data_IF_821617142876
#
_entry.id   IF_821617142876
#
_cell.length_a   1.000
_cell.length_b   1.000
_cell.length_c   1.000
_cell.angle_alpha   90.00
_cell.angle_beta   90.00
_cell.angle_gamma   90.00
#
_symmetry.space_group_name_H-M   'P 1'
#
loop_
_entity.id
_entity.type
_entity.pdbx_description
1 polymer ?
#
# COMPACT_ATOMS: atom_id res chain seq x y z
N UNK A 1 -1.95 12.51 -17.69
CA UNK A 1 -1.08 12.23 -17.88
C UNK A 1 0.49 11.37 -17.31
N UNK A 2 0.48 10.16 -17.52
CA UNK A 2 2.14 9.72 -16.08
C UNK A 2 3.02 10.43 -16.34
N UNK A 3 3.31 11.05 -17.46
CA UNK A 3 4.88 11.74 -18.22
C UNK A 3 4.58 13.36 -16.79
N UNK A 4 3.42 13.83 -17.00
CA UNK A 4 3.42 14.97 -15.53
C UNK A 4 3.86 14.65 -14.48
N UNK A 5 3.37 13.48 -13.87
CA UNK A 5 3.86 12.82 -12.42
C UNK A 5 5.56 12.41 -12.29
N UNK A 6 6.02 12.58 -13.36
CA UNK A 6 7.27 12.05 -13.23
C UNK A 6 7.79 13.24 -13.26
N UNK A 7 7.21 14.27 -13.74
CA UNK A 7 8.37 15.61 -13.26
C UNK A 7 7.83 16.08 -11.63
N UNK A 8 7.31 15.17 -10.86
CA UNK A 8 7.37 15.38 -9.53
C UNK A 8 6.48 16.93 -9.16
N UNK A 9 5.44 16.95 -9.78
CA UNK A 9 4.85 18.81 -9.37
C UNK A 9 4.34 18.84 -8.14
N UNK A 10 4.54 19.79 -7.71
CA UNK A 10 4.57 20.86 -6.55
C UNK A 10 2.77 21.25 -6.16
N UNK A 11 2.12 21.16 -5.49
CA UNK A 11 0.62 21.86 -5.00
C UNK A 11 0.18 22.92 -6.09
N UNK A 12 1.66 23.92 -6.55
CA UNK A 12 1.14 24.89 -6.72
C UNK A 12 0.80 24.94 -8.48
N UNK A 13 1.68 24.18 -8.94
CA UNK A 13 1.64 23.43 -10.54
C UNK A 13 0.72 22.58 -10.55
N UNK A 14 -0.02 21.56 -9.56
CA UNK A 14 -1.37 21.00 -9.78
C UNK A 14 -2.70 21.65 -9.76
N UNK A 15 -2.76 22.93 -8.86
CA UNK A 15 -3.48 24.06 -8.81
C UNK A 15 -3.92 25.05 -10.24
N UNK A 16 -2.41 24.93 -10.61
CA UNK A 16 -2.68 26.00 -12.22
C UNK A 16 -3.31 25.24 -13.08
N UNK A 17 -2.97 23.55 -12.97
CA UNK A 17 -3.46 22.36 -14.11
C UNK A 17 -5.04 22.18 -13.63
N UNK A 18 -5.94 22.40 -12.30
CA UNK A 18 -7.17 22.49 -12.13
C UNK A 18 -7.90 23.63 -12.93
N UNK A 19 -6.85 24.49 -12.96
CA UNK A 19 -7.67 26.23 -13.02
C UNK A 19 -8.26 26.43 -14.37
N UNK A 20 -7.04 25.63 -15.20
CA UNK A 20 -7.14 25.76 -16.77
C UNK A 20 -8.30 24.51 -17.36
N UNK A 21 -9.30 24.08 -16.29
CA UNK A 21 -10.35 23.20 -16.37
C UNK A 21 -10.05 21.22 -16.48
N UNK A 22 -9.02 21.56 -16.13
CA UNK A 22 -8.40 20.13 -16.11
C UNK A 22 -8.96 18.86 -14.55
N UNK A 23 -9.72 17.71 -14.68
CA UNK A 23 -10.56 17.41 -13.44
C UNK A 23 -9.57 16.56 -12.67
N UNK A 24 -9.59 16.90 -11.30
CA UNK A 24 -8.75 16.52 -10.23
C UNK A 24 -9.32 15.05 -9.95
N UNK A 25 -10.51 14.50 -10.00
CA UNK A 25 -10.96 13.34 -10.17
C UNK A 25 -11.30 12.63 -10.99
N UNK A 26 -10.69 13.01 -12.32
CA UNK A 26 -10.93 12.07 -14.12
C UNK A 26 -10.56 10.51 -13.70
N UNK A 27 -10.63 10.14 -13.89
CA UNK A 27 -10.17 8.08 -14.02
C UNK A 27 -9.78 8.02 -16.03
N UNK A 28 -8.52 7.08 -16.02
CA UNK A 28 -8.57 6.80 -17.23
C UNK A 28 -9.44 5.66 -17.27
N UNK A 29 -9.30 4.86 -18.76
CA UNK A 29 -10.10 3.89 -19.35
C UNK A 29 -9.83 2.66 -17.97
N UNK A 30 -9.17 2.18 -16.97
CA UNK A 30 -8.59 1.55 -16.58
C UNK A 30 -8.86 1.59 -14.94
N UNK A 31 -10.07 2.95 -14.94
CA UNK A 31 -9.67 3.61 -13.45
C UNK A 31 -8.78 3.57 -12.57
N UNK A 32 -7.89 4.05 -13.35
CA UNK A 32 -6.65 4.98 -12.50
C UNK A 32 -7.11 6.41 -12.88
N UNK A 33 -7.15 6.63 -11.58
CA UNK A 33 -7.43 8.61 -11.15
C UNK A 33 -6.50 9.14 -11.03
N UNK A 34 -6.16 10.64 -11.44
CA UNK A 34 -5.67 11.58 -11.45
C UNK A 34 -4.65 11.39 -9.77
N UNK A 35 -5.52 11.16 -9.04
CA UNK A 35 -4.50 10.65 -7.49
C UNK A 35 -3.36 9.28 -7.43
N UNK A 36 -4.52 8.66 -7.97
CA UNK A 36 -3.71 6.76 -7.95
C UNK A 36 -2.50 6.82 -9.02
N UNK A 37 -2.71 8.11 -10.00
CA UNK A 37 -1.64 8.07 -10.67
C UNK A 37 -0.24 8.86 -9.84
N UNK A 38 -0.46 10.53 -8.94
CA UNK A 38 0.16 10.96 -8.28
C UNK A 38 0.74 9.79 -7.51
N UNK A 39 0.03 8.82 -6.76
CA UNK A 39 0.33 8.10 -5.76
C UNK A 39 1.49 7.07 -6.48
N UNK A 40 1.29 6.22 -7.50
CA UNK A 40 1.72 5.76 -8.36
C UNK A 40 3.25 6.16 -8.66
N UNK A 41 3.31 7.77 -9.29
CA UNK A 41 4.36 7.88 -9.75
C UNK A 41 5.10 8.71 -8.32
N UNK A 42 4.63 8.70 -7.07
CA UNK A 42 5.87 8.95 -5.78
C UNK A 42 5.85 10.79 -6.25
N UNK A 43 4.41 11.37 -6.68
CA UNK A 43 4.59 12.85 -6.49
C UNK A 43 4.93 13.16 -4.73
N UNK A 44 5.07 14.61 -4.87
CA UNK A 44 4.63 15.02 -3.52
C UNK A 44 4.09 14.69 -2.46
N UNK A 45 4.22 14.03 -1.23
CA UNK A 45 3.25 13.84 -0.22
C UNK A 45 2.02 15.19 0.06
N UNK A 46 2.51 16.23 0.07
CA UNK A 46 1.40 17.70 0.06
C UNK A 46 0.66 17.42 -1.37
N UNK A 47 0.83 17.12 -2.48
CA UNK A 47 0.48 17.36 -3.48
C UNK A 47 -0.68 16.00 -3.69
N UNK A 48 -0.13 15.13 -3.63
CA UNK A 48 -1.44 13.92 -3.41
C UNK A 48 -2.39 14.57 -1.90
N UNK A 49 -1.86 14.86 -1.01
CA UNK A 49 -2.94 15.05 0.57
C UNK A 49 -3.97 16.21 -0.51
N UNK A 50 -3.20 16.70 -1.29
CA UNK A 50 -4.38 18.18 -1.87
C UNK A 50 -5.34 17.86 -2.89
N UNK A 51 -4.73 16.42 -3.53
CA UNK A 51 -5.45 15.88 -4.49
C UNK A 51 -6.57 15.09 -3.71
N UNK A 52 -6.42 14.66 -2.93
CA UNK A 52 -7.52 13.61 -2.11
C UNK A 52 -8.71 14.24 -1.32
N UNK A 53 -8.62 15.70 -1.21
CA UNK A 53 -9.54 16.98 -0.74
C UNK A 53 -9.99 17.35 -2.07
N UNK A 54 -9.58 17.11 -3.60
CA UNK A 54 -10.60 17.81 -4.21
C UNK A 54 -11.82 17.23 -4.35
N UNK A 55 -12.97 17.66 -4.77
CA UNK A 55 -14.32 17.60 -5.49
C UNK A 55 -13.95 16.20 -6.10
N UNK A 56 -14.82 15.45 -5.85
CA UNK A 56 -15.08 14.24 -6.62
C UNK A 56 -13.96 13.01 -6.10
N UNK A 57 -12.84 13.39 -5.21
CA UNK A 57 -11.73 12.29 -4.34
C UNK A 57 -12.38 12.28 -3.27
N UNK A 58 -12.30 10.78 -2.68
CA UNK A 58 -12.26 10.71 -1.44
C UNK A 58 -11.48 9.30 -0.77
N UNK A 59 -11.31 9.13 0.70
CA UNK A 59 -10.64 8.29 1.26
C UNK A 59 -11.28 6.53 0.79
N UNK A 60 -12.60 6.95 0.22
CA UNK A 60 -13.27 5.60 0.26
C UNK A 60 -13.83 5.37 -1.10
N UNK A 61 -13.25 6.59 -2.51
CA UNK A 61 -13.07 6.80 -3.52
C UNK A 61 -12.66 4.97 -4.26
N UNK A 62 -13.12 4.48 -4.87
CA UNK A 62 -12.70 2.73 -5.69
C UNK A 62 -12.04 3.59 -6.72
N UNK A 63 -10.77 2.81 -7.05
CA UNK A 63 -10.10 3.37 -7.97
C UNK A 63 -9.97 1.77 -9.08
N UNK A 64 -8.80 1.44 -9.62
CA UNK A 64 -8.85 0.09 -10.58
C UNK A 64 -8.38 -0.86 -9.27
N UNK A 65 -9.59 -2.03 -9.85
CA UNK A 65 -9.62 -2.94 -8.72
C UNK A 65 -10.28 -3.32 -7.72
N UNK A 66 -10.93 -2.11 -7.18
CA UNK A 66 -11.82 -1.27 -6.41
C UNK A 66 -11.11 -1.41 -5.45
N UNK A 67 -9.54 -0.81 -5.27
CA UNK A 67 -8.45 -0.27 -4.46
C UNK A 67 -9.53 1.23 -4.09
N UNK A 68 -8.83 1.51 -2.89
CA UNK A 68 -8.90 2.76 -2.29
C UNK A 68 -7.30 3.19 -2.17
N UNK A 69 -7.73 4.45 -2.15
CA UNK A 69 -5.52 5.24 -1.91
C UNK A 69 -5.00 4.18 -0.75
N UNK A 70 -5.55 4.27 -0.08
CA UNK A 70 -4.49 3.24 1.10
C UNK A 70 -4.10 1.88 0.53
N UNK A 71 -4.58 1.06 -0.75
CA UNK A 71 -3.65 0.41 -1.27
C UNK A 71 -2.69 0.55 -1.94
N UNK A 72 -2.95 1.66 -2.91
CA UNK A 72 -1.79 2.38 -3.34
C UNK A 72 -0.50 3.01 -2.65
N UNK A 73 -1.00 3.58 -1.57
CA UNK A 73 -0.13 3.94 -0.80
C UNK A 73 0.90 3.20 0.10
N UNK A 74 0.24 2.16 0.69
CA UNK A 74 0.95 0.64 1.17
C UNK A 74 1.92 0.16 -0.35
N UNK A 75 1.21 0.05 -1.55
CA UNK A 75 1.96 -1.00 -2.23
C UNK A 75 2.96 0.20 -2.31
N UNK A 76 3.64 1.40 -2.51
CA UNK A 76 4.10 2.60 -2.96
C UNK A 76 5.31 2.40 -1.59
N UNK A 77 5.06 1.85 -0.54
CA UNK A 77 5.84 2.17 0.71
C UNK A 77 5.82 3.47 1.79
N UNK A 78 4.69 4.03 1.03
CA UNK A 78 4.81 5.43 1.69
C UNK A 78 4.33 5.97 2.94
N UNK A 79 5.05 5.32 3.54
CA UNK A 79 4.84 5.33 5.37
C UNK A 79 4.02 6.61 5.76
N UNK A 80 4.46 7.82 5.64
CA UNK A 80 3.48 9.77 5.93
C UNK A 80 2.24 9.27 5.25
N UNK A 81 2.27 8.89 3.98
CA UNK A 81 0.77 8.79 3.28
C UNK A 81 -0.29 7.71 3.74
N UNK A 82 0.33 6.26 4.26
CA UNK A 82 -0.37 5.79 4.80
C UNK A 82 -0.77 6.14 6.14
N UNK A 83 0.03 6.78 7.16
CA UNK A 83 -0.72 7.31 8.26
C UNK A 83 -1.36 8.32 7.94
N UNK A 84 -1.59 9.29 6.85
CA UNK A 84 -2.61 10.47 7.09
C UNK A 84 -3.74 9.63 6.81
N UNK A 85 -3.83 8.74 5.85
CA UNK A 85 -4.98 8.11 5.46
C UNK A 85 -6.08 7.61 6.26
N UNK A 86 -5.33 6.96 7.10
CA UNK A 86 -5.39 6.07 8.43
C UNK A 86 -6.14 7.26 9.46
N UNK A 87 -5.33 8.30 9.64
CA UNK A 87 -5.67 9.10 10.99
C UNK A 87 -6.82 10.35 10.02
N UNK A 88 -7.26 10.10 8.75
CA UNK A 88 -8.40 10.52 7.91
C UNK A 88 -9.56 9.70 7.91
N UNK A 89 -9.49 8.45 8.88
CA UNK A 89 -10.43 7.35 8.53
C UNK A 89 -10.99 6.16 8.24
N UNK A 90 -9.46 5.98 6.98
CA UNK A 90 -9.18 5.27 5.47
C UNK A 90 -9.75 3.60 5.98
N UNK A 91 -10.44 2.83 5.96
CA UNK A 91 -10.41 1.50 6.55
C UNK A 91 -9.53 0.42 6.09
N UNK A 92 -8.45 0.00 7.14
CA UNK A 92 -7.00 -0.84 6.97
C UNK A 92 -7.71 -2.11 6.90
N UNK A 93 -8.80 -2.63 6.68
CA UNK A 93 -9.58 -4.00 6.82
C UNK A 93 -10.05 -4.02 5.28
N UNK A 94 -10.49 -2.91 4.21
CA UNK A 94 -10.99 -2.64 3.25
C UNK A 94 -10.29 -3.75 1.92
N UNK A 95 -10.95 -5.04 1.55
CA UNK A 95 -10.84 -5.76 0.26
C UNK A 95 -10.74 -5.24 -0.79
N UNK A 96 -10.67 -5.41 -1.86
CA UNK A 96 -9.70 -4.90 -3.12
C UNK A 96 -11.12 -6.26 -3.62
N UNK A 97 -10.90 -6.04 -5.19
CA UNK A 97 -11.62 -6.93 -5.63
C UNK A 97 -11.29 -8.71 -5.84
N UNK A 98 -10.09 -8.67 -5.63
CA UNK A 98 -9.23 -9.77 -5.31
C UNK A 98 -9.40 -10.53 -3.46
N UNK A 99 -10.38 -9.72 -3.00
CA UNK A 99 -10.27 -9.85 -1.63
C UNK A 99 -8.59 -9.50 -1.01
N UNK A 100 -7.83 -8.72 -1.26
CA UNK A 100 -6.68 -8.11 -0.74
C UNK A 100 -6.80 -6.68 -0.08
N UNK A 101 -6.52 -7.29 1.34
CA UNK A 101 -6.06 -5.56 2.02
C UNK A 101 -4.45 -4.91 1.83
N UNK A 102 -5.02 -3.31 2.34
CA UNK A 102 -3.59 -2.42 1.98
C UNK A 102 -2.88 -3.12 2.72
N UNK A 103 -2.70 -3.60 3.90
CA UNK A 103 -1.61 -4.36 4.22
C UNK A 103 -0.96 -5.57 3.70
N UNK A 104 -2.02 -6.35 3.13
CA UNK A 104 -1.36 -8.03 2.22
C UNK A 104 -1.08 -7.37 1.11
N UNK A 105 -1.54 -6.22 0.23
CA UNK A 105 -0.81 -6.07 -0.63
C UNK A 105 -0.02 -5.46 -0.69
N UNK A 106 0.55 -4.63 0.07
CA UNK A 106 2.22 -3.81 0.51
C UNK A 106 2.91 -5.29 0.58
N UNK A 107 2.63 -6.22 1.42
CA UNK A 107 3.52 -7.14 1.45
C UNK A 107 3.59 -8.18 0.53
N UNK A 108 2.89 -8.29 -0.33
CA UNK A 108 2.92 -9.15 -1.24
C UNK A 108 3.77 -9.05 -2.51
N UNK A 109 3.67 -7.02 -2.64
CA UNK A 109 4.44 -6.40 -3.66
C UNK A 109 5.81 -5.79 -3.15
N UNK A 110 6.27 -6.38 -2.09
CA UNK A 110 7.93 -6.48 -1.78
C UNK A 110 7.89 -5.06 -1.00
N UNK A 111 6.84 -4.59 -0.15
CA UNK A 111 6.92 -3.51 1.06
C UNK A 111 7.44 -4.56 2.42
N UNK A 112 8.41 -4.15 2.95
CA UNK A 112 8.82 -4.60 4.52
C UNK A 112 9.57 -3.42 5.39
N UNK A 113 9.10 -2.38 5.46
CA UNK A 113 9.44 -1.24 6.05
C UNK A 113 8.39 -1.99 7.31
N UNK A 114 8.73 -1.97 8.72
CA UNK A 114 8.02 -2.18 10.17
C UNK A 114 7.29 -1.32 9.96
N UNK A 115 7.74 0.23 10.10
CA UNK A 115 7.16 1.50 11.02
C UNK A 115 5.90 1.56 9.86
N UNK A 116 5.45 0.97 8.53
CA UNK A 116 4.20 1.00 7.63
C UNK A 116 3.70 0.31 8.38
N UNK A 117 4.18 -1.08 8.16
CA UNK A 117 2.96 -2.07 9.69
C UNK A 117 2.28 -1.83 10.94
N UNK A 118 3.62 -0.96 11.44
CA UNK A 118 3.02 -0.71 13.00
C UNK A 118 1.96 0.38 12.59
N UNK A 119 1.84 1.37 11.62
CA UNK A 119 0.70 2.00 11.67
C UNK A 119 -0.71 1.13 11.07
N UNK A 120 -0.38 0.06 10.18
CA UNK A 120 -1.44 -0.71 10.40
C UNK A 120 -2.07 -1.88 11.47
N UNK A 121 -1.23 -2.02 12.06
CA UNK A 121 -1.55 -2.51 14.02
C UNK A 121 -2.44 -1.38 14.58
N UNK A 122 -1.58 -0.31 15.16
CA UNK A 122 -2.10 0.51 15.83
C UNK A 122 -3.71 1.07 15.15
N UNK A 123 -4.05 0.99 14.00
CA UNK A 123 -5.23 0.85 13.46
C UNK A 123 -6.24 0.23 13.74
N UNK A 124 -5.90 -1.34 14.21
CA UNK A 124 -6.59 -2.64 14.40
C UNK A 124 -6.67 -3.60 13.38
N UNK A 125 -5.45 -3.66 12.63
CA UNK A 125 -5.68 -4.91 11.68
C UNK A 125 -4.98 -5.73 12.26
N UNK A 126 -5.90 -7.11 12.75
CA UNK A 126 -4.79 -8.12 13.72
C UNK A 126 -3.77 -8.74 13.23
N UNK A 127 -2.35 -8.58 13.82
CA UNK A 127 -0.78 -9.04 13.61
C UNK A 127 -1.43 -10.25 13.28
N UNK A 128 -1.71 -11.06 14.16
CA UNK A 128 -2.10 -12.87 13.13
C UNK A 128 -3.06 -12.80 12.46
N UNK A 129 -3.86 -12.25 11.89
CA UNK A 129 -4.21 -12.74 10.27
C UNK A 129 -4.15 -13.22 9.45
N UNK A 130 -4.40 -14.09 8.87
CA UNK A 130 -4.26 -15.18 7.59
C UNK A 130 -4.78 -14.64 6.65
N UNK A 131 -4.14 -14.37 5.74
CA UNK A 131 -4.59 -14.10 4.42
C UNK A 131 -4.68 -15.02 3.11
N UNK A 132 -4.77 -14.36 2.24
CA UNK A 132 -5.12 -15.33 0.93
C UNK A 132 -3.83 -16.56 1.08
N UNK A 133 -4.45 -18.00 0.74
CA UNK A 133 -3.91 -19.17 1.30
C UNK A 133 -3.26 -19.49 2.17
N UNK A 134 -3.84 -18.86 3.59
CA UNK A 134 -3.27 -19.16 4.82
C UNK A 134 -2.04 -18.71 5.13
N UNK A 135 -1.73 -17.36 4.57
CA UNK A 135 -0.51 -16.97 4.80
C UNK A 135 -0.38 -15.58 5.91
N UNK A 136 0.32 -15.62 6.30
CA UNK A 136 0.41 -14.27 7.19
C UNK A 136 1.47 -13.05 6.83
N UNK A 137 1.67 -11.95 7.27
CA UNK A 137 1.81 -10.64 6.64
C UNK A 137 3.92 -10.86 6.86
N UNK A 138 4.32 -12.06 7.66
CA UNK A 138 5.88 -12.29 7.63
C UNK A 138 6.48 -12.98 6.39
N UNK A 139 5.41 -13.83 6.09
CA UNK A 139 5.20 -14.81 4.90
C UNK A 139 5.23 -13.96 4.15
N UNK A 140 4.67 -13.21 3.96
CA UNK A 140 4.74 -12.25 2.08
C UNK A 140 5.69 -11.31 2.43
N UNK A 141 5.74 -10.82 3.13
CA UNK A 141 6.90 -9.56 2.93
C UNK A 141 8.15 -10.46 3.10
N UNK A 142 8.45 -11.32 3.55
CA UNK A 142 10.11 -12.12 3.69
C UNK A 142 10.53 -12.71 2.35
N UNK A 143 9.91 -12.43 1.59
CA UNK A 143 10.26 -12.73 -0.18
C UNK A 143 11.34 -11.25 -0.69
N UNK A 144 10.64 -10.32 -0.31
CA UNK A 144 11.69 -8.72 -0.50
C UNK A 144 12.21 -8.49 1.09
N UNK A 145 12.51 -9.03 2.45
CA UNK A 145 12.67 -8.93 3.32
C UNK A 145 14.44 -9.27 3.44
N UNK A 146 15.33 -8.28 2.37
CA UNK A 146 17.08 -8.87 3.21
C UNK A 146 17.59 -8.30 3.97
N UNK A 147 17.03 -7.97 4.78
CA UNK A 147 17.96 -7.57 6.29
C UNK A 147 17.26 -7.87 7.49
N UNK A 148 15.76 -9.19 6.94
CA UNK A 148 15.09 -9.53 7.92
C UNK A 148 14.79 -8.64 8.91
N UNK A 149 14.85 -7.10 8.86
CA UNK A 149 14.06 -6.94 9.72
C UNK A 149 12.30 -6.31 9.69
N UNK A 150 11.71 -6.90 8.59
CA UNK A 150 10.32 -6.98 8.91
C UNK A 150 9.79 -8.35 9.52
N UNK A 151 11.22 -9.45 9.23
CA UNK A 151 10.74 -10.18 9.63
C UNK A 151 11.05 -10.57 11.39
N UNK A 152 11.92 -9.95 12.29
CA UNK A 152 12.17 -9.14 13.27
C UNK A 152 11.09 -8.53 14.21
N UNK A 153 10.62 -7.58 13.45
CA UNK A 153 9.31 -6.92 13.86
C UNK A 153 8.45 -7.68 13.78
N UNK A 154 8.28 -8.46 12.83
CA UNK A 154 6.90 -9.35 13.37
C UNK A 154 6.74 -10.29 13.98
N UNK A 155 7.92 -11.16 14.30
CA UNK A 155 8.59 -11.61 15.46
C UNK A 155 7.82 -11.05 16.35
N UNK A 156 8.30 -9.88 16.86
CA UNK A 156 7.75 -9.45 18.23
C UNK A 156 5.86 -9.10 18.02
N UNK A 157 5.26 -9.76 17.23
CA UNK A 157 4.09 -9.48 17.02
C UNK A 157 2.98 -10.50 17.23
N UNK A 158 4.01 -11.79 16.74
CA UNK A 158 3.22 -12.93 17.48
C UNK A 158 3.22 -13.95 16.36
N UNK A 159 3.90 -13.29 15.14
CA UNK A 159 4.54 -14.52 13.84
C UNK A 159 5.89 -14.85 14.14
N UNK A 160 5.74 -16.04 13.58
CA UNK A 160 7.29 -16.63 13.35
C UNK A 160 7.79 -17.07 11.64
N UNK A 161 9.10 -17.19 12.00
CA UNK A 161 9.56 -17.95 10.95
C UNK A 161 9.27 -19.27 10.33
N UNK A 162 8.62 -19.96 11.91
CA UNK A 162 8.23 -21.34 11.27
C UNK A 162 6.78 -21.79 11.15
N UNK A 163 6.12 -20.22 11.05
CA UNK A 163 4.64 -20.02 10.38
C UNK A 163 4.67 -20.91 8.89
N UNK A 164 3.37 -21.41 8.56
CA UNK A 164 2.91 -21.91 7.56
C UNK A 164 2.15 -21.64 6.75
N UNK A 165 1.77 -21.25 5.71
CA UNK A 165 1.00 -21.53 4.99
C UNK A 165 -0.20 -22.53 4.80
N UNK A 166 -1.23 -22.36 4.10
CA UNK A 166 -2.46 -23.56 3.68
C UNK A 166 -1.68 -24.66 3.37
N UNK A 167 -1.29 -24.71 2.35
CA UNK A 167 -0.12 -25.46 1.80
C UNK A 167 1.37 -25.96 2.45
N UNK A 168 1.45 -25.21 3.51
CA UNK A 168 2.58 -26.13 3.92
C UNK A 168 3.83 -25.44 3.41
N UNK A 169 3.48 -23.97 3.16
CA UNK A 169 4.90 -23.16 2.37
C UNK A 169 5.02 -22.49 4.14
N UNK A 170 6.67 -22.41 4.16
CA UNK A 170 7.29 -22.00 5.18
C UNK A 170 7.89 -20.48 4.71
N UNK A 171 8.69 -19.72 5.51
CA UNK A 171 9.22 -18.86 5.50
C UNK A 171 10.51 -18.64 4.42
N UNK A 172 10.97 -20.02 4.71
CA UNK A 172 12.04 -20.28 3.80
C UNK A 172 11.68 -20.89 2.15
N UNK A 173 10.24 -21.22 2.31
CA UNK A 173 9.89 -21.65 1.06
C UNK A 173 9.63 -20.27 0.26
N UNK A 174 8.73 -19.35 0.93
CA UNK A 174 8.59 -17.68 0.63
C UNK A 174 9.97 -17.06 -0.29
N UNK A 175 10.96 -17.38 0.66
CA UNK A 175 12.21 -16.76 0.27
C UNK A 175 13.66 -17.10 -1.01
N UNK A 176 13.23 -18.62 -0.71
CA UNK A 176 13.92 -19.07 -1.93
C UNK A 176 13.10 -18.95 -3.03
N UNK A 177 11.46 -19.08 -3.55
CA UNK A 177 11.19 -18.83 -4.57
C UNK A 177 11.40 -17.26 -5.25
N UNK A 178 11.75 -16.60 -4.43
CA UNK A 178 11.84 -15.00 -4.54
C UNK A 178 13.41 -14.56 -4.52
N UNK A 179 14.16 -15.75 -4.35
CA UNK A 179 15.75 -15.75 -4.58
C UNK A 179 16.52 -14.86 -3.62
N UNK A 180 15.26 -14.61 -2.38
CA UNK A 180 16.43 -14.10 -1.05
C UNK A 180 17.07 -14.96 -0.14
N UNK A 181 18.11 -14.92 -0.54
CA UNK A 181 18.93 -15.52 0.51
C UNK A 181 19.80 -15.41 1.86
N UNK A 182 18.52 -14.08 2.40
CA UNK A 182 18.90 -13.70 3.74
C UNK A 182 18.71 -14.28 4.82
N UNK A 183 17.83 -15.96 4.58
CA UNK A 183 17.17 -16.67 5.57
C UNK A 183 18.14 -18.20 4.86
#
# INVERSE_FOLDING_TARGET
DANFWKTSPNTEIVKAEIAKGNNPAEANVNAFDVTTLAINNEAPVETIKFLIDQPGNSITKLTHDNRIYLHWAAYKGNTELVQYLIAKGSDVNFEDSHGTAPADFAASNGQSNPEMYEAFFKAGVNPTKKYANGANLLLLAIASDKDLKAADYFSTKGMSLKDVDANGNTAFTYAARSGNIAL
#
